data_IF_729212188798
#
_entry.id   IF_729212188798
#
_cell.length_a   1.000
_cell.length_b   1.000
_cell.length_c   1.000
_cell.angle_alpha   90.00
_cell.angle_beta   90.00
_cell.angle_gamma   90.00
#
_symmetry.space_group_name_H-M   'P 1'
#
loop_
_entity.id
_entity.type
_entity.pdbx_description
1 polymer ?
#
# COMPACT_ATOMS: atom_id res chain seq x y z
N UNK A 1 -22.06 -63.74 2.61
CA UNK A 1 -21.61 -62.07 2.65
C UNK A 1 -20.97 -61.43 1.26
N UNK A 2 -20.92 -62.15 0.22
CA UNK A 2 -20.00 -61.40 -0.90
C UNK A 2 -20.59 -60.61 -1.31
N UNK A 3 -22.28 -60.60 -2.06
CA UNK A 3 -23.13 -59.50 -3.01
C UNK A 3 -23.34 -58.71 -2.39
N UNK A 4 -23.29 -58.50 -1.47
CA UNK A 4 -23.72 -56.94 -0.69
C UNK A 4 -22.78 -55.60 -0.53
N UNK A 5 -21.42 -56.27 -0.77
CA UNK A 5 -20.55 -55.05 -0.88
C UNK A 5 -20.12 -54.81 -2.55
N UNK A 6 -20.62 -55.65 -3.66
CA UNK A 6 -20.27 -55.50 -4.69
C UNK A 6 -22.03 -54.23 -4.99
N UNK A 7 -22.64 -54.09 -4.42
CA UNK A 7 -23.87 -53.04 -4.74
C UNK A 7 -23.87 -52.04 -4.45
N UNK A 8 -22.92 -52.03 -2.89
CA UNK A 8 -22.85 -50.83 -2.11
C UNK A 8 -22.03 -50.15 -2.78
N UNK A 9 -20.67 -50.83 -3.40
CA UNK A 9 -19.80 -49.83 -4.02
C UNK A 9 -19.81 -49.70 -5.53
N UNK A 10 -20.77 -50.31 -5.77
CA UNK A 10 -21.65 -49.68 -7.77
C UNK A 10 -22.40 -48.15 -7.17
N UNK A 11 -23.20 -48.25 -6.10
CA UNK A 11 -24.31 -47.12 -5.90
C UNK A 11 -23.15 -46.04 -5.63
N UNK A 12 -22.10 -45.98 -4.91
CA UNK A 12 -20.81 -45.24 -4.22
C UNK A 12 -20.54 -44.08 -5.42
N UNK A 13 -20.33 -44.96 -5.98
CA UNK A 13 -18.96 -44.89 -7.17
C UNK A 13 -20.06 -43.70 -8.00
N UNK A 14 -21.30 -43.95 -8.57
CA UNK A 14 -22.75 -43.88 -9.29
C UNK A 14 -22.74 -41.92 -8.30
N UNK A 15 -22.84 -41.94 -7.03
CA UNK A 15 -23.23 -40.69 -6.75
C UNK A 15 -22.32 -39.69 -6.73
N UNK A 16 -20.62 -40.57 -6.52
CA UNK A 16 -19.21 -39.52 -6.83
C UNK A 16 -19.05 -39.06 -7.99
N UNK A 17 -19.78 -39.91 -9.27
CA UNK A 17 -19.61 -39.49 -10.41
C UNK A 17 -20.72 -38.57 -10.92
N UNK A 18 -21.90 -38.41 -10.03
CA UNK A 18 -23.10 -37.42 -10.09
C UNK A 18 -22.61 -36.09 -9.40
N UNK A 19 -21.59 -36.58 -8.20
CA UNK A 19 -21.35 -34.79 -7.72
C UNK A 19 -20.14 -34.18 -8.38
N UNK A 20 -18.83 -35.11 -9.00
CA UNK A 20 -18.00 -34.17 -9.50
C UNK A 20 -18.41 -34.03 -11.46
N UNK A 21 -19.69 -34.44 -11.12
CA UNK A 21 -20.55 -33.37 -12.34
C UNK A 21 -21.11 -32.57 -12.37
N UNK A 22 -21.92 -32.16 -11.37
CA UNK A 22 -22.13 -31.36 -10.49
C UNK A 22 -21.82 -30.26 -10.93
N UNK A 23 -20.78 -30.31 -10.19
CA UNK A 23 -19.71 -29.82 -9.75
C UNK A 23 -18.65 -28.68 -10.83
N UNK A 24 -18.60 -30.29 -11.70
CA UNK A 24 -18.13 -29.79 -13.67
C UNK A 24 -18.60 -28.31 -14.05
N UNK A 25 -20.08 -28.88 -13.83
CA UNK A 25 -20.98 -28.23 -14.70
C UNK A 25 -21.35 -26.56 -13.82
N UNK A 26 -21.30 -26.61 -12.73
CA UNK A 26 -21.45 -25.36 -11.98
C UNK A 26 -20.18 -24.48 -12.58
N UNK A 27 -18.46 -25.45 -12.21
CA UNK A 27 -17.22 -24.39 -12.50
C UNK A 27 -17.31 -24.23 -13.91
N UNK A 28 -17.38 -24.84 -15.32
CA UNK A 28 -17.41 -24.31 -16.36
C UNK A 28 -17.73 -22.95 -16.96
N UNK A 29 -19.44 -23.14 -16.39
CA UNK A 29 -19.82 -21.81 -17.69
C UNK A 29 -19.05 -20.04 -17.24
N UNK A 30 -19.06 -19.75 -15.66
CA UNK A 30 -18.29 -18.87 -15.43
C UNK A 30 -17.05 -18.94 -16.05
N UNK A 31 -16.63 -19.90 -15.60
CA UNK A 31 -15.00 -19.57 -16.08
C UNK A 31 -14.95 -19.13 -18.26
N UNK A 32 -16.06 -20.09 -18.71
CA UNK A 32 -16.14 -20.06 -19.78
C UNK A 32 -16.52 -18.32 -20.66
N UNK A 33 -17.51 -17.90 -20.14
CA UNK A 33 -17.27 -16.59 -19.94
C UNK A 33 -16.42 -15.72 -19.89
N UNK A 34 -15.91 -15.98 -18.89
CA UNK A 34 -14.96 -15.14 -18.75
C UNK A 34 -13.62 -15.22 -19.68
N UNK A 35 -13.32 -16.44 -20.07
CA UNK A 35 -12.54 -16.77 -20.94
C UNK A 35 -13.06 -16.06 -22.65
N UNK A 36 -14.26 -15.90 -23.06
CA UNK A 36 -14.71 -15.13 -23.91
C UNK A 36 -14.83 -13.63 -24.10
N UNK A 37 -14.72 -13.14 -23.10
CA UNK A 37 -14.42 -12.01 -22.84
C UNK A 37 -12.95 -11.31 -23.00
N UNK A 38 -12.52 -11.93 -22.15
CA UNK A 38 -10.83 -11.83 -22.23
C UNK A 38 -10.02 -11.92 -24.04
N UNK A 39 -10.74 -13.13 -24.62
CA UNK A 39 -10.24 -13.19 -25.85
C UNK A 39 -10.55 -12.08 -27.23
N UNK A 40 -12.20 -11.84 -26.89
CA UNK A 40 -12.68 -10.75 -27.18
C UNK A 40 -11.70 -9.32 -26.98
N UNK A 41 -11.66 -8.88 -25.59
CA UNK A 41 -10.65 -7.70 -25.52
C UNK A 41 -9.04 -7.98 -26.13
N UNK A 42 -8.55 -9.39 -26.44
CA UNK A 42 -7.16 -9.26 -27.00
C UNK A 42 -7.05 -9.28 -28.07
N UNK A 43 -8.16 -10.00 -28.78
CA UNK A 43 -8.19 -9.90 -30.33
C UNK A 43 -8.88 -8.84 -30.71
N UNK A 44 -9.28 -7.57 -30.25
CA UNK A 44 -9.23 -6.13 -30.25
C UNK A 44 -8.73 -5.22 -29.61
N UNK A 45 -7.50 -5.36 -29.08
CA UNK A 45 -6.64 -4.82 -28.36
C UNK A 45 -6.42 -3.24 -28.98
N UNK A 46 -6.19 -3.14 -30.20
CA UNK A 46 -6.15 -1.28 -30.59
C UNK A 46 -7.27 -1.12 -30.64
N UNK A 47 -8.73 -1.45 -29.96
CA UNK A 47 -9.90 -0.45 -30.63
C UNK A 47 -10.49 -0.33 -28.82
N UNK A 48 -10.13 -1.45 -28.40
CA UNK A 48 -10.66 -1.64 -27.02
C UNK A 48 -10.01 -0.57 -25.73
N UNK A 49 -8.82 -0.71 -25.95
CA UNK A 49 -7.79 -0.01 -25.55
C UNK A 49 -7.88 1.25 -25.85
N UNK A 50 -8.32 1.75 -26.87
CA UNK A 50 -8.75 3.30 -27.54
C UNK A 50 -10.19 3.97 -26.61
N UNK A 51 -11.06 3.17 -26.91
CA UNK A 51 -12.33 3.15 -25.91
C UNK A 51 -12.09 3.36 -24.54
N UNK A 52 -11.31 2.58 -23.88
CA UNK A 52 -11.27 2.57 -22.28
C UNK A 52 -10.50 3.77 -22.10
N UNK A 53 -9.42 4.48 -22.34
CA UNK A 53 -9.10 5.72 -22.13
C UNK A 53 -9.73 6.46 -22.56
N UNK A 54 -10.51 6.63 -23.21
CA UNK A 54 -11.81 7.61 -23.88
C UNK A 54 -12.66 6.91 -22.88
N UNK A 55 -13.03 6.31 -22.16
CA UNK A 55 -13.72 6.14 -21.28
C UNK A 55 -13.40 6.81 -19.85
N UNK A 56 -12.36 6.68 -19.40
CA UNK A 56 -11.50 6.87 -18.21
C UNK A 56 -10.97 8.56 -18.26
N UNK A 57 -10.49 8.72 -19.09
CA UNK A 57 -10.57 10.29 -19.41
C UNK A 57 -12.08 11.49 -19.18
N UNK A 58 -12.94 11.01 -19.96
CA UNK A 58 -14.31 11.43 -19.77
C UNK A 58 -14.62 10.92 -18.24
N UNK A 59 -14.89 10.16 -17.54
CA UNK A 59 -14.41 9.79 -15.85
C UNK A 59 -14.12 10.75 -15.32
N UNK A 60 -12.75 11.11 -15.16
CA UNK A 60 -11.89 12.27 -14.62
C UNK A 60 -12.33 13.61 -14.80
N UNK A 61 -12.85 13.57 -15.68
CA UNK A 61 -13.49 15.39 -16.05
C UNK A 61 -15.14 14.83 -15.60
N UNK A 62 -15.61 14.11 -15.55
CA UNK A 62 -17.11 14.13 -14.56
C UNK A 62 -17.32 14.54 -13.74
N UNK A 63 -16.03 13.45 -12.72
CA UNK A 63 -15.47 13.74 -11.34
C UNK A 63 -15.19 14.71 -10.83
N UNK A 64 -14.59 15.70 -11.82
CA UNK A 64 -13.80 16.85 -11.31
C UNK A 64 -14.86 17.81 -11.81
N UNK A 65 -15.96 17.69 -12.73
CA UNK A 65 -17.06 18.86 -12.44
C UNK A 65 -18.24 18.41 -11.64
N UNK A 66 -18.48 17.54 -10.99
CA UNK A 66 -19.07 17.08 -9.96
C UNK A 66 -18.28 17.62 -8.49
N UNK A 67 -17.13 17.58 -8.19
CA UNK A 67 -16.51 17.76 -7.05
C UNK A 67 -16.56 20.20 -6.98
N UNK A 68 -16.62 20.14 -8.23
CA UNK A 68 -17.04 21.74 -8.62
C UNK A 68 -18.05 22.53 -7.93
N UNK A 69 -19.06 21.95 -7.97
CA UNK A 69 -20.00 22.66 -7.35
C UNK A 69 -19.96 23.32 -6.07
N UNK A 70 -19.92 24.75 -5.76
CA UNK A 70 -19.64 25.06 -4.56
C UNK A 70 -20.75 25.08 -3.79
N UNK A 71 -21.01 23.84 -2.99
CA UNK A 71 -22.47 24.18 -1.81
C UNK A 71 -21.45 24.39 -0.43
N UNK A 72 -21.82 25.26 0.08
CA UNK A 72 -21.71 25.57 1.65
C UNK A 72 -21.48 24.81 2.54
N UNK A 73 -20.98 24.80 3.72
CA UNK A 73 -21.25 23.94 4.83
C UNK A 73 -22.28 23.32 4.95
N UNK A 74 -21.60 22.13 5.33
CA UNK A 74 -22.57 20.99 6.80
C UNK A 74 -21.79 20.64 7.33
N UNK A 75 -21.16 20.64 8.79
CA UNK A 75 -20.16 20.40 9.71
C UNK A 75 -21.19 19.30 10.05
N UNK A 76 -20.28 17.88 9.94
CA UNK A 76 -21.34 16.74 10.49
C UNK A 76 -19.84 14.94 10.39
N UNK A 77 -20.02 14.86 11.40
CA UNK A 77 -18.61 14.33 12.03
C UNK A 77 -18.18 13.29 11.50
N UNK A 78 -16.31 13.36 10.60
CA UNK A 78 -15.75 12.90 10.71
C UNK A 78 -14.99 12.42 12.19
N UNK A 79 -15.15 11.25 13.29
CA UNK A 79 -14.49 10.59 13.96
C UNK A 79 -13.19 10.97 13.70
N UNK A 80 -12.68 12.82 13.70
CA UNK A 80 -11.23 12.57 14.07
C UNK A 80 -10.78 11.97 15.31
N UNK A 81 -9.86 11.66 15.26
CA UNK A 81 -9.45 10.47 16.56
C UNK A 81 -8.79 12.10 16.89
N UNK A 82 -9.20 12.85 18.14
CA UNK A 82 -8.36 14.18 18.78
C UNK A 82 -6.81 13.43 18.88
N UNK A 83 -6.24 13.64 18.46
CA UNK A 83 -4.93 13.79 18.84
C UNK A 83 -5.30 15.17 19.45
N UNK A 84 -5.20 15.04 20.41
CA UNK A 84 -4.87 16.48 21.66
C UNK A 84 -3.57 16.95 20.81
N UNK A 85 -4.13 18.23 20.18
CA UNK A 85 -2.90 19.05 19.86
C UNK A 85 -3.25 19.98 20.83
N UNK A 86 -2.33 19.20 22.34
CA UNK A 86 -1.62 20.63 23.43
C UNK A 86 -0.35 21.25 22.51
N UNK A 87 -0.70 22.85 22.10
CA UNK A 87 0.45 22.79 21.57
C UNK A 87 1.50 23.14 22.67
N UNK A 88 2.06 22.21 22.02
CA UNK A 88 3.73 22.33 22.78
C UNK A 88 4.02 23.60 22.18
N UNK A 89 4.72 24.56 23.14
CA UNK A 89 5.38 25.53 22.76
C UNK A 89 6.54 24.88 22.37
N UNK A 90 7.32 24.77 21.06
CA UNK A 90 8.90 24.55 20.98
C UNK A 90 9.53 25.86 21.13
N UNK A 91 10.51 25.37 22.38
CA UNK A 91 11.30 26.56 22.34
C UNK A 91 12.34 26.95 20.88
N UNK A 92 12.06 28.87 21.47
CA UNK A 92 12.93 29.67 20.01
C UNK A 92 14.14 29.10 20.61
N UNK A 93 15.25 28.13 20.27
CA UNK A 93 16.44 28.25 20.57
C UNK A 93 17.01 27.82 18.70
N UNK A 94 18.50 29.13 18.65
CA UNK A 94 18.99 28.21 17.25
C UNK A 94 19.09 27.04 17.02
N UNK A 95 19.31 26.78 15.56
CA UNK A 95 19.61 25.42 15.48
C UNK A 95 21.15 25.10 15.64
N UNK A 96 21.45 23.99 16.89
CA UNK A 96 22.44 23.65 17.10
C UNK A 96 23.24 22.45 15.64
N UNK A 97 23.90 22.60 15.02
CA UNK A 97 24.89 21.62 14.39
C UNK A 97 26.03 20.99 14.77
N UNK A 98 25.02 19.46 14.28
CA UNK A 98 26.03 18.35 14.67
C UNK A 98 26.30 18.42 16.31
N UNK A 99 25.00 19.09 17.14
CA UNK A 99 25.41 18.93 18.76
C UNK A 99 25.40 17.88 19.40
N UNK A 100 24.62 17.18 18.95
CA UNK A 100 24.09 16.15 19.99
C UNK A 100 24.38 14.40 18.83
N UNK A 101 25.38 14.08 19.41
CA UNK A 101 26.28 12.77 18.91
C UNK A 101 24.96 11.65 18.50
N UNK A 102 24.69 11.09 19.55
CA UNK A 102 23.46 9.93 19.55
C UNK A 102 21.70 10.60 18.60
N UNK A 103 22.34 11.54 18.45
CA UNK A 103 20.54 12.58 17.31
C UNK A 103 21.62 12.15 16.18
N UNK A 104 22.77 12.47 15.80
CA UNK A 104 23.41 12.36 14.53
C UNK A 104 23.55 10.55 14.15
N UNK A 105 23.94 10.14 15.25
CA UNK A 105 23.74 9.20 15.02
C UNK A 105 22.68 7.93 13.99
N UNK A 106 21.98 8.43 14.77
CA UNK A 106 20.54 7.74 14.51
C UNK A 106 19.66 8.63 13.35
N UNK A 107 20.26 9.32 12.80
CA UNK A 107 20.17 10.33 11.60
C UNK A 107 20.97 9.64 10.26
N UNK A 108 22.34 9.47 10.66
CA UNK A 108 22.99 9.00 9.94
C UNK A 108 23.09 7.44 9.42
N UNK A 109 22.16 6.63 10.06
CA UNK A 109 21.75 5.19 10.19
C UNK A 109 20.65 5.00 9.63
N UNK A 110 19.57 5.64 9.54
CA UNK A 110 18.88 5.70 8.65
C UNK A 110 18.72 6.65 7.24
N UNK A 111 20.15 7.18 6.69
CA UNK A 111 20.38 7.86 5.45
C UNK A 111 21.24 6.71 5.09
N UNK A 112 21.96 5.74 5.73
CA UNK A 112 22.80 5.03 5.07
C UNK A 112 22.05 3.64 4.94
N UNK A 113 20.88 3.37 6.27
CA UNK A 113 20.49 2.16 5.54
C UNK A 113 19.26 2.25 4.50
N UNK A 114 18.72 3.71 4.45
CA UNK A 114 18.25 4.05 3.24
C UNK A 114 18.38 3.96 1.77
N UNK A 115 20.45 4.43 1.89
CA UNK A 115 20.91 3.84 0.36
C UNK A 115 21.06 2.82 0.07
N UNK A 116 21.00 1.75 1.38
CA UNK A 116 21.52 0.41 1.39
C UNK A 116 20.17 -0.15 0.71
N UNK A 117 18.83 0.14 1.05
CA UNK A 117 17.74 -0.67 1.41
C UNK A 117 17.63 -1.60 1.94
N UNK A 118 18.15 -1.47 3.19
CA UNK A 118 17.80 -1.95 4.54
C UNK A 118 16.80 -1.71 5.20
N UNK A 119 15.43 -2.41 4.75
CA UNK A 119 14.17 -1.83 5.16
C UNK A 119 14.10 -2.36 7.15
N UNK A 120 15.02 -3.32 7.68
CA UNK A 120 14.91 -4.03 8.47
C UNK A 120 15.71 -2.87 9.98
N UNK A 121 16.72 -2.46 9.66
CA UNK A 121 17.36 -1.13 10.06
C UNK A 121 16.44 0.00 10.13
N UNK A 122 15.72 0.57 8.74
CA UNK A 122 15.08 1.50 8.73
C UNK A 122 13.83 1.73 9.90
N UNK A 123 13.41 -0.05 9.72
CA UNK A 123 12.03 -0.50 11.23
C UNK A 123 12.11 -0.41 12.14
N UNK A 124 13.59 -0.63 12.64
CA UNK A 124 14.06 -0.96 13.95
C UNK A 124 14.40 0.45 14.56
N UNK A 125 14.72 1.60 13.89
CA UNK A 125 14.65 3.03 14.15
C UNK A 125 13.34 4.09 14.23
N UNK A 126 12.90 3.88 13.44
CA UNK A 126 11.85 4.16 12.94
C UNK A 126 10.41 3.81 13.20
N UNK A 127 9.32 4.47 13.77
CA UNK A 127 7.92 4.33 14.50
C UNK A 127 6.96 5.03 13.06
N UNK A 128 5.87 3.60 12.96
CA UNK A 128 5.34 4.47 11.17
C UNK A 128 5.44 3.79 10.06
N UNK A 129 6.44 2.90 9.99
CA UNK A 129 6.90 2.27 8.78
C UNK A 129 5.37 1.20 8.44
N UNK A 130 5.13 1.28 7.67
CA UNK A 130 3.26 0.44 7.09
C UNK A 130 4.16 -0.76 5.89
N UNK A 131 3.82 -1.57 5.72
CA UNK A 131 4.13 -2.66 4.50
C UNK A 131 4.04 -2.23 3.30
N UNK A 132 3.44 -1.17 2.90
CA UNK A 132 3.29 -0.67 2.04
C UNK A 132 4.51 0.17 1.83
N UNK A 133 4.66 1.22 2.54
CA UNK A 133 6.30 2.13 2.81
C UNK A 133 7.68 0.75 2.79
N UNK A 134 7.92 0.00 2.96
CA UNK A 134 8.82 -0.96 3.08
C UNK A 134 8.82 -1.44 1.70
N UNK A 135 7.29 -1.96 0.95
CA UNK A 135 8.15 -2.62 -0.58
C UNK A 135 8.40 -1.34 -1.60
N UNK A 136 7.83 -0.22 -1.14
CA UNK A 136 8.35 0.98 -2.16
C UNK A 136 9.99 1.35 -1.85
N UNK A 137 10.19 1.37 -0.42
CA UNK A 137 11.67 1.98 -0.33
C UNK A 137 12.65 0.61 -0.85
N UNK A 138 12.37 -0.59 -0.60
CA UNK A 138 12.99 -1.41 -1.87
C UNK A 138 13.44 -1.09 -3.03
N UNK A 139 12.17 -1.00 -3.96
CA UNK A 139 12.12 -0.58 -4.92
C UNK A 139 13.24 0.86 -5.51
N UNK A 140 12.83 1.70 -4.91
CA UNK A 140 13.50 3.10 -4.54
C UNK A 140 15.07 2.99 -4.01
N UNK A 141 15.22 2.40 -3.24
CA UNK A 141 16.66 2.06 -2.85
C UNK A 141 17.85 1.83 -4.08
N UNK A 142 16.84 0.71 -4.92
CA UNK A 142 17.54 0.49 -6.22
C UNK A 142 18.16 1.87 -7.21
N UNK A 143 17.54 2.65 -7.12
CA UNK A 143 18.31 3.77 -7.55
C UNK A 143 18.68 5.40 -6.99
N UNK A 144 18.76 5.06 -5.67
CA UNK A 144 19.70 5.95 -4.88
C UNK A 144 20.91 5.98 -4.55
N UNK A 145 21.78 6.96 -4.83
CA UNK A 145 23.00 7.14 -4.53
C UNK A 145 23.11 7.04 -2.91
N UNK A 146 24.40 6.66 -2.78
CA UNK A 146 24.59 7.06 -1.21
C UNK A 146 24.87 8.57 -0.77
N UNK A 147 24.48 9.33 0.28
CA UNK A 147 24.64 10.17 0.43
C UNK A 147 26.13 10.96 0.76
N UNK A 148 27.06 11.13 0.14
CA UNK A 148 28.00 11.62 0.50
C UNK A 148 28.38 12.59 2.10
N UNK A 149 27.31 13.08 2.47
CA UNK A 149 27.56 14.17 3.40
C UNK A 149 26.14 14.94 3.74
N UNK A 150 25.63 14.53 5.36
CA UNK A 150 24.95 15.12 6.02
C UNK A 150 24.88 15.58 7.07
N UNK A 151 24.61 16.72 7.03
CA UNK A 151 24.38 17.86 8.23
C UNK A 151 23.25 17.74 8.89
N UNK A 152 23.29 17.74 9.88
CA UNK A 152 22.14 17.95 11.08
C UNK A 152 21.89 18.33 11.81
N UNK A 153 20.93 19.27 12.09
CA UNK A 153 20.70 20.34 12.79
C UNK A 153 19.72 20.43 13.55
N UNK A 154 19.92 20.27 15.00
CA UNK A 154 19.03 20.07 16.25
C UNK A 154 18.69 21.36 16.94
N UNK A 155 17.06 21.13 17.42
CA UNK A 155 16.40 21.41 17.99
C UNK A 155 15.47 20.96 19.02
N UNK A 156 15.81 21.24 20.38
CA UNK A 156 14.83 20.47 21.54
C UNK A 156 13.50 20.50 20.99
N UNK A 157 13.13 19.23 21.18
CA UNK A 157 11.72 18.91 20.83
C UNK A 157 10.67 19.37 22.45
N UNK A 158 9.34 19.50 21.90
CA UNK A 158 8.41 20.00 22.85
C UNK A 158 8.04 19.00 23.86
N UNK A 159 8.84 17.84 24.11
CA UNK A 159 8.83 16.66 25.29
C UNK A 159 10.51 16.71 25.70
N UNK A 160 10.56 16.55 26.78
CA UNK A 160 12.21 16.23 27.53
C UNK A 160 12.86 15.36 26.97
N UNK A 161 14.00 15.65 26.47
CA UNK A 161 14.77 14.44 25.76
C UNK A 161 14.38 14.28 24.71
N UNK A 162 13.05 14.78 23.69
CA UNK A 162 13.05 15.09 22.47
C UNK A 162 13.78 15.53 21.60
N UNK A 163 14.14 15.68 20.38
CA UNK A 163 14.97 16.75 19.35
C UNK A 163 14.54 16.86 18.20
N UNK A 164 14.26 18.00 17.49
CA UNK A 164 13.53 18.18 16.14
C UNK A 164 14.66 18.13 15.41
N UNK A 165 15.08 17.37 14.39
CA UNK A 165 16.35 17.62 13.37
C UNK A 165 16.03 17.58 12.22
N UNK A 166 16.68 18.88 11.71
CA UNK A 166 16.77 19.10 10.27
C UNK A 166 18.03 18.89 9.40
N UNK A 167 17.98 18.00 8.05
CA UNK A 167 18.64 17.00 7.83
C UNK A 167 18.64 18.02 6.06
N UNK A 168 20.32 18.51 6.24
CA UNK A 168 21.11 19.16 4.59
C UNK A 168 21.65 17.88 4.06
N UNK A 169 21.12 17.74 2.85
CA UNK A 169 21.69 16.39 1.64
C UNK A 169 22.25 16.71 0.84
#
# INVERSE_FOLDING_TARGET
MSNENHAKKSSRVHDEKEARQAVRKAQTPIKQNQQRFMNYIVYHKKRVMLAVLGICLVGVVVLAFHATRPSGKTKGPSAAQTMTSDVYAIPDVPLEKNAYEKVNNVIHQYYDAYAAGDIDTIASISEGMSETTKTRLKEVSKYIEPFPKVEVYTKPGPVDGSYIAYVDE
#
